data_IF_289415199803
#
_entry.id   IF_289415199803
#
_cell.length_a   1.000
_cell.length_b   1.000
_cell.length_c   1.000
_cell.angle_alpha   90.00
_cell.angle_beta   90.00
_cell.angle_gamma   90.00
#
_symmetry.space_group_name_H-M   'P 1'
#
loop_
_entity.id
_entity.type
_entity.pdbx_description
1 polymer ?
#
# COMPACT_ATOMS: atom_id res chain seq x y z
N UNK A 1 -4.05 -6.68 8.14
CA UNK A 1 -3.60 -6.28 6.96
C UNK A 1 -2.23 -7.79 7.07
N UNK A 2 -1.23 -7.75 8.03
CA UNK A 2 -0.42 -8.60 8.32
C UNK A 2 -0.81 -10.10 8.90
N UNK A 3 -2.26 -9.90 9.68
CA UNK A 3 -2.66 -11.49 9.92
C UNK A 3 -3.17 -12.19 8.72
N UNK A 4 -3.80 -11.40 7.77
CA UNK A 4 -4.20 -11.65 6.86
C UNK A 4 -3.48 -12.59 5.51
N UNK A 5 -2.56 -11.71 5.67
CA UNK A 5 -0.95 -12.66 4.75
C UNK A 5 -0.66 -13.63 5.09
N UNK A 6 -0.66 -13.81 6.39
CA UNK A 6 0.10 -14.73 7.09
C UNK A 6 -0.74 -15.96 6.93
N UNK A 7 -2.38 -15.52 7.42
CA UNK A 7 -3.29 -17.01 6.41
C UNK A 7 -3.13 -17.59 5.47
N UNK A 8 -2.98 -16.49 4.35
CA UNK A 8 -2.89 -17.06 3.33
C UNK A 8 -1.50 -17.97 3.22
N UNK A 9 -0.68 -18.09 3.73
CA UNK A 9 0.63 -18.70 4.33
C UNK A 9 1.85 -18.04 3.84
N UNK A 10 2.22 -17.12 3.80
CA UNK A 10 3.17 -16.46 3.95
C UNK A 10 4.20 -15.94 5.00
N UNK A 11 5.21 -15.84 5.24
CA UNK A 11 6.17 -15.16 6.15
C UNK A 11 6.25 -13.74 6.41
N UNK A 12 5.63 -13.50 7.23
CA UNK A 12 5.33 -11.94 7.52
C UNK A 12 6.45 -11.29 8.48
N UNK A 13 6.82 -10.54 8.00
CA UNK A 13 7.99 -9.14 9.02
C UNK A 13 7.19 -7.99 8.72
N UNK A 14 6.39 -7.64 10.06
CA UNK A 14 5.91 -6.10 10.16
C UNK A 14 6.03 -5.31 10.73
N UNK A 15 6.99 -4.13 10.12
CA UNK A 15 7.65 -2.42 10.88
C UNK A 15 6.97 -1.76 10.87
N UNK A 16 6.86 -0.76 12.09
CA UNK A 16 6.34 0.50 12.17
C UNK A 16 7.34 1.57 12.64
N UNK A 17 7.14 2.61 12.44
CA UNK A 17 7.69 3.71 12.92
C UNK A 17 7.37 4.20 14.89
N UNK A 18 6.24 3.90 15.23
CA UNK A 18 5.69 3.42 16.64
C UNK A 18 5.56 1.87 16.98
N UNK A 19 5.85 1.79 18.13
CA UNK A 19 5.58 0.49 18.75
C UNK A 19 4.52 0.29 19.14
N UNK A 20 3.28 -0.28 18.80
CA UNK A 20 2.37 -0.40 18.70
C UNK A 20 1.13 -1.95 19.49
N UNK A 21 2.40 -2.86 19.46
CA UNK A 21 2.51 -4.13 20.50
C UNK A 21 1.79 -5.32 19.20
N UNK A 22 2.29 -5.11 17.94
CA UNK A 22 2.36 -5.57 16.96
C UNK A 22 3.62 -4.76 15.66
N UNK A 23 4.32 -6.39 15.45
CA UNK A 23 5.48 -6.42 14.79
C UNK A 23 6.34 -5.77 15.71
N UNK A 24 7.56 -5.39 14.21
CA UNK A 24 9.37 -4.59 14.96
C UNK A 24 8.38 -2.43 15.01
N UNK A 25 8.52 -2.37 16.71
CA UNK A 25 8.32 -1.01 16.34
C UNK A 25 9.55 -0.63 16.58
N UNK A 26 9.60 1.39 16.47
CA UNK A 26 10.53 1.98 16.43
C UNK A 26 11.45 1.87 15.04
N UNK A 27 11.34 1.16 13.89
CA UNK A 27 11.72 1.26 12.56
C UNK A 27 10.76 2.30 11.41
N UNK A 28 12.20 2.87 11.51
CA UNK A 28 11.70 4.36 9.88
C UNK A 28 11.89 3.65 9.25
N UNK A 29 10.77 2.88 8.38
CA UNK A 29 10.99 2.54 6.78
C UNK A 29 11.80 3.45 5.62
N UNK A 30 11.55 5.02 5.99
CA UNK A 30 12.41 5.51 5.26
C UNK A 30 14.29 5.80 5.56
N UNK A 31 14.15 5.83 6.89
CA UNK A 31 15.62 5.86 7.22
C UNK A 31 16.42 4.40 7.90
N UNK A 32 15.73 3.10 7.62
CA UNK A 32 16.19 1.93 8.10
C UNK A 32 16.96 1.44 6.69
N UNK A 33 18.17 0.79 7.14
CA UNK A 33 18.95 0.39 6.33
C UNK A 33 18.88 -1.34 5.63
N UNK A 34 17.55 -1.40 5.00
CA UNK A 34 17.24 -2.56 4.60
C UNK A 34 17.85 -2.96 3.46
N UNK A 35 18.18 -4.49 3.74
CA UNK A 35 18.75 -5.62 2.79
C UNK A 35 18.10 -5.57 1.61
N UNK A 36 18.73 -5.22 0.36
CA UNK A 36 18.19 -5.14 -1.12
C UNK A 36 17.43 -6.44 -1.46
N UNK A 37 16.52 -6.51 -2.25
CA UNK A 37 16.13 -7.80 -2.91
C UNK A 37 15.36 -8.81 -1.42
N UNK A 38 15.33 -8.26 -0.74
CA UNK A 38 15.09 -9.77 1.00
C UNK A 38 13.31 -10.07 0.89
N UNK A 39 12.53 -8.22 0.87
CA UNK A 39 10.96 -8.69 0.97
C UNK A 39 10.37 -8.29 -0.51
N UNK A 40 9.34 -9.00 -0.50
CA UNK A 40 7.97 -8.31 -0.61
C UNK A 40 7.64 -7.01 0.31
N UNK A 41 7.17 -6.17 -0.58
CA UNK A 41 6.28 -4.74 0.46
C UNK A 41 5.21 -4.71 0.15
N UNK A 42 3.89 -4.95 1.39
CA UNK A 42 2.38 -4.70 1.41
C UNK A 42 2.75 -4.00 2.52
N UNK A 43 2.19 -2.38 2.04
CA UNK A 43 1.40 -1.19 2.89
C UNK A 43 0.52 -0.80 2.94
N UNK A 44 0.00 0.44 4.10
CA UNK A 44 -1.10 1.48 3.53
C UNK A 44 -0.21 2.45 4.13
N UNK A 45 0.56 3.58 3.26
CA UNK A 45 1.73 4.06 3.40
C UNK A 45 0.64 5.37 3.99
N UNK A 46 0.81 6.10 4.90
CA UNK A 46 0.18 7.87 5.80
C UNK A 46 0.59 8.09 4.21
N UNK A 47 -0.53 9.19 4.07
CA UNK A 47 -0.75 10.04 2.24
C UNK A 47 0.54 11.06 1.94
N UNK A 48 0.86 11.81 2.83
CA UNK A 48 1.70 12.29 2.91
C UNK A 48 3.01 11.95 2.31
N UNK A 49 3.37 10.82 3.16
CA UNK A 49 4.78 9.64 2.88
C UNK A 49 4.64 9.04 1.52
N UNK A 50 3.71 8.78 0.53
CA UNK A 50 3.15 8.05 -0.42
C UNK A 50 4.87 7.89 -1.80
N UNK A 51 4.85 9.28 -1.91
CA UNK A 51 6.34 8.90 -2.99
C UNK A 51 7.38 8.79 -1.75
N UNK A 52 8.17 9.30 -0.87
CA UNK A 52 9.54 8.97 -0.41
C UNK A 52 9.13 7.49 0.24
N UNK A 53 8.11 7.04 0.40
CA UNK A 53 7.93 5.22 0.69
C UNK A 53 7.98 4.35 -0.73
N UNK A 54 7.24 4.88 -1.70
CA UNK A 54 7.22 4.28 -3.34
C UNK A 54 8.83 4.46 -3.48
N UNK A 55 9.54 5.53 -3.59
CA UNK A 55 11.02 5.65 -3.57
C UNK A 55 11.70 4.43 -2.85
N UNK A 56 11.50 4.49 -1.84
CA UNK A 56 11.99 3.90 -0.88
C UNK A 56 11.74 1.91 -0.92
N UNK A 57 10.67 1.96 -1.48
CA UNK A 57 10.16 0.36 -1.53
C UNK A 57 10.73 0.16 -3.16
N UNK A 58 10.89 0.53 -4.30
CA UNK A 58 11.65 0.46 -5.52
C UNK A 58 13.24 0.10 -5.54
N UNK A 59 13.41 0.98 -4.52
CA UNK A 59 15.28 0.22 -4.30
C UNK A 59 15.95 -0.87 -3.33
N UNK A 60 14.45 -1.17 -2.78
CA UNK A 60 15.08 -2.10 -2.02
C UNK A 60 14.02 -3.75 -2.17
N UNK A 61 12.96 -3.79 -2.78
CA UNK A 61 12.05 -5.00 -2.75
C UNK A 61 12.91 -6.11 -3.94
N UNK A 62 12.17 -7.12 -3.22
CA UNK A 62 12.99 -8.60 -3.84
C UNK A 62 12.10 -8.46 -5.12
N UNK A 63 10.31 -8.73 -5.75
CA UNK A 63 9.67 -9.18 -6.43
C UNK A 63 8.44 -8.54 -6.83
N UNK A 64 7.66 -7.80 -5.71
CA UNK A 64 6.51 -7.13 -5.46
C UNK A 64 6.80 -6.24 -4.25
N UNK A 65 5.89 -5.14 -5.37
CA UNK A 65 5.27 -4.12 -4.11
C UNK A 65 3.60 -3.87 -3.95
N UNK A 66 2.58 -3.61 -3.10
CA UNK A 66 1.53 -3.15 -3.41
C UNK A 66 1.43 -2.27 -1.98
N UNK A 67 0.72 -1.36 -2.46
CA UNK A 67 0.73 0.06 -1.79
C UNK A 67 -1.45 0.16 -1.77
N UNK A 68 -2.16 0.08 -0.73
CA UNK A 68 -3.25 0.53 -0.51
C UNK A 68 -3.31 2.36 -0.65
N UNK A 69 -3.98 2.62 -1.83
CA UNK A 69 -4.25 3.82 -1.75
C UNK A 69 -5.26 4.45 -1.94
N UNK A 70 -5.87 5.46 -2.42
CA UNK A 70 -7.05 6.36 -2.87
C UNK A 70 -7.19 6.08 -4.27
N UNK A 71 -8.22 5.58 -4.99
CA UNK A 71 -8.36 5.73 -6.60
C UNK A 71 -8.41 7.01 -7.03
N UNK A 72 -8.27 8.17 -6.78
CA UNK A 72 -8.29 9.51 -7.20
C UNK A 72 -6.71 9.66 -6.95
N UNK A 73 -5.50 9.35 -6.38
CA UNK A 73 -4.15 9.20 -6.69
C UNK A 73 -4.28 8.82 -8.23
N UNK A 74 -5.10 8.57 -8.87
CA UNK A 74 -4.24 8.03 -10.62
C UNK A 74 -4.95 9.90 -11.51
N UNK A 75 -5.58 10.84 -10.57
CA UNK A 75 -5.98 11.71 -11.51
C UNK A 75 -5.28 12.95 -10.42
N UNK A 76 -4.25 12.92 -10.67
CA UNK A 76 -3.38 13.91 -9.69
C UNK A 76 -2.05 14.53 -10.56
N UNK A 77 -1.93 15.74 -11.17
CA UNK A 77 -0.76 15.96 -11.34
C UNK A 77 0.84 15.98 -11.15
N UNK A 78 0.64 16.42 -9.41
CA UNK A 78 2.08 15.82 -8.95
C UNK A 78 2.41 14.59 -8.87
N UNK A 79 1.62 13.44 -8.74
CA UNK A 79 1.30 12.10 -8.77
C UNK A 79 1.72 11.58 -10.06
N UNK A 80 1.17 12.30 -11.50
CA UNK A 80 1.59 11.84 -12.06
C UNK A 80 2.90 11.71 -12.74
N UNK A 81 3.99 12.59 -12.58
CA UNK A 81 5.26 12.31 -12.03
C UNK A 81 5.61 10.59 -11.84
N UNK A 82 5.16 10.64 -10.42
CA UNK A 82 5.66 9.42 -9.99
C UNK A 82 5.21 7.88 -10.59
N UNK A 83 4.00 8.17 -11.03
CA UNK A 83 3.44 7.13 -11.72
C UNK A 83 3.92 6.93 -13.51
N UNK A 84 4.69 7.99 -13.55
CA UNK A 84 5.62 8.41 -14.70
C UNK A 84 6.59 7.41 -14.54
N UNK A 85 7.41 7.90 -13.86
CA UNK A 85 8.41 7.15 -13.17
C UNK A 85 8.51 5.82 -13.03
N UNK A 86 7.40 5.11 -12.49
CA UNK A 86 7.30 4.05 -12.12
C UNK A 86 5.66 3.54 -11.80
N UNK A 87 4.89 3.28 -13.26
CA UNK A 87 4.23 2.74 -13.75
C UNK A 87 3.74 1.68 -12.78
N UNK A 88 2.94 1.47 -12.04
CA UNK A 88 2.10 0.00 -12.04
C UNK A 88 2.09 -0.73 -12.52
N UNK A 89 1.70 -1.76 -12.60
CA UNK A 89 1.71 -3.26 -13.41
C UNK A 89 0.53 -3.41 -13.51
N UNK A 90 -0.03 -3.42 -12.26
CA UNK A 90 -1.46 -3.51 -12.09
C UNK A 90 -2.52 -2.47 -10.94
N UNK A 91 -3.18 -2.10 -11.18
CA UNK A 91 -4.24 -1.47 -9.60
C UNK A 91 -5.32 -2.44 -9.99
N UNK A 92 -5.75 -2.99 -8.66
CA UNK A 92 -6.78 -3.35 -8.61
C UNK A 92 -8.05 -2.52 -7.72
N UNK A 93 -8.78 -2.14 -8.62
CA UNK A 93 -9.51 -1.04 -7.83
C UNK A 93 -10.96 -1.71 -7.08
N UNK A 94 -11.56 -1.12 -5.87
CA UNK A 94 -12.29 -1.83 -4.83
C UNK A 94 -13.76 -1.19 -5.51
N UNK A 95 -14.55 -1.93 -6.03
CA UNK A 95 -15.73 -1.75 -6.86
C UNK A 95 -16.78 -0.44 -5.49
N UNK A 96 -16.90 -0.66 -4.56
CA UNK A 96 -17.26 -0.12 -3.08
C UNK A 96 -16.54 0.93 -2.85
N UNK A 97 -16.96 2.16 -1.96
CA UNK A 97 -16.04 2.55 -0.86
C UNK A 97 -15.95 2.14 0.35
N UNK A 98 -14.74 2.27 0.85
CA UNK A 98 -14.39 1.51 1.98
C UNK A 98 -14.04 2.60 3.18
N UNK A 99 -14.46 2.44 4.63
CA UNK A 99 -14.07 3.59 5.25
C UNK A 99 -13.13 2.50 5.95
N UNK A 100 -11.55 3.32 5.84
CA UNK A 100 -10.74 2.90 6.74
C UNK A 100 -10.36 4.17 8.09
N UNK A 101 -11.14 3.06 8.90
CA UNK A 101 -10.58 4.33 10.15
C UNK A 101 -9.91 4.42 10.73
N UNK A 102 -9.32 5.17 10.96
CA UNK A 102 -7.98 6.07 11.92
C UNK A 102 -8.33 5.34 12.82
N UNK A 103 -6.85 4.01 13.47
CA UNK A 103 -6.36 3.76 14.95
C UNK A 103 -7.73 2.94 14.68
N UNK A 104 -8.32 2.01 13.84
CA UNK A 104 -9.40 1.43 14.37
C UNK A 104 -10.80 1.42 14.78
N UNK A 105 -10.93 2.37 15.32
CA UNK A 105 -11.68 3.52 15.87
C UNK A 105 -13.36 3.47 14.57
N UNK A 106 -13.55 2.90 14.26
CA UNK A 106 -15.09 2.62 13.54
C UNK A 106 -16.16 3.56 13.59
N UNK A 107 -16.01 3.70 15.10
CA UNK A 107 -17.00 4.12 15.84
C UNK A 107 -17.23 5.86 16.25
N UNK A 108 -15.58 6.15 15.45
CA UNK A 108 -15.73 8.10 15.32
C UNK A 108 -15.80 8.31 14.41
N UNK A 109 -16.74 7.23 13.60
CA UNK A 109 -17.07 7.66 12.34
C UNK A 109 -18.91 8.10 12.02
N UNK A 110 -19.47 8.95 11.59
CA UNK A 110 -21.19 8.70 11.65
C UNK A 110 -21.02 8.35 10.30
N UNK A 111 -22.58 6.87 10.12
CA UNK A 111 -22.09 6.40 9.16
C UNK A 111 -22.68 7.10 7.73
N UNK A 112 -21.27 6.73 6.72
CA UNK A 112 -21.16 7.25 5.33
C UNK A 112 -19.83 9.11 5.17
N UNK A 113 -19.15 8.88 6.44
CA UNK A 113 -18.32 9.80 6.66
C UNK A 113 -16.84 8.80 6.00
N UNK A 114 -15.86 9.70 5.88
CA UNK A 114 -14.36 9.10 4.87
C UNK A 114 -14.58 8.25 4.21
N UNK A 115 -15.57 7.79 3.45
CA UNK A 115 -16.02 6.74 2.45
C UNK A 115 -14.91 7.26 1.39
N UNK A 116 -14.19 6.63 1.03
CA UNK A 116 -13.14 6.58 0.03
C UNK A 116 -13.18 5.18 -0.86
N UNK A 117 -12.85 5.08 -2.17
CA UNK A 117 -13.11 4.12 -3.20
C UNK A 117 -10.93 4.28 -3.21
N UNK A 118 -10.85 3.22 -2.88
CA UNK A 118 -8.75 2.54 -2.72
C UNK A 118 -9.36 1.52 -3.77
N UNK A 119 -7.84 1.41 -3.90
CA UNK A 119 -6.93 0.14 -5.29
C UNK A 119 -5.80 -0.25 -4.50
N UNK A 120 -5.27 -1.43 -4.63
CA UNK A 120 -4.43 -1.83 -4.78
C UNK A 120 -3.11 -1.56 -5.74
N UNK A 121 -2.20 -1.09 -5.59
CA UNK A 121 -1.40 -0.39 -6.69
C UNK A 121 -0.34 -1.16 -6.81
N UNK A 122 -0.01 -2.19 -7.69
CA UNK A 122 1.27 -3.57 -7.68
C UNK A 122 1.94 -2.99 -8.48
N UNK A 123 3.18 -3.16 -8.42
CA UNK A 123 4.46 -3.04 -9.19
C UNK A 123 5.10 -4.18 -8.83
N UNK A 124 5.45 -5.05 -10.29
CA UNK A 124 6.33 -6.23 -9.94
C UNK A 124 8.03 -5.84 -11.34
N UNK A 125 8.50 -6.90 -10.45
CA UNK A 125 10.00 -6.99 -11.51
C UNK A 125 9.31 -6.83 -12.91
N UNK A 126 10.23 -6.82 -13.89
CA UNK A 126 10.21 -7.24 -15.11
C UNK A 126 8.86 -6.70 -15.80
N UNK A 127 7.55 -5.92 -14.96
CA UNK A 127 7.12 -4.94 -15.90
C UNK A 127 7.13 -4.46 -17.53
N UNK A 128 6.71 -4.10 -17.99
CA UNK A 128 6.77 -4.25 -19.44
C UNK A 128 6.05 -2.47 -19.35
N UNK A 129 5.83 -2.01 -18.18
CA UNK A 129 5.22 -0.23 -18.20
C UNK A 129 3.69 0.18 -18.62
N UNK A 130 3.03 -1.06 -19.01
CA UNK A 130 1.42 -1.12 -18.90
C UNK A 130 0.99 -1.29 -17.39
N UNK A 131 -0.11 -0.45 -17.35
CA UNK A 131 -0.78 -0.69 -15.83
C UNK A 131 -2.24 -1.37 -16.66
N UNK A 132 -2.56 -2.66 -16.11
CA UNK A 132 -3.81 -3.16 -15.99
C UNK A 132 -4.85 -2.66 -14.61
N UNK A 133 -5.95 -2.37 -15.30
CA UNK A 133 -6.76 -2.24 -14.55
C UNK A 133 -7.65 -3.33 -14.14
N UNK A 134 -7.75 -3.94 -12.82
CA UNK A 134 -8.66 -5.20 -12.10
C UNK A 134 -9.54 -4.82 -11.62
N UNK A 135 -10.88 -5.45 -11.24
CA UNK A 135 -11.67 -5.12 -10.04
C UNK A 135 -11.97 -6.18 -8.83
N UNK A 136 -11.95 -5.57 -7.91
CA UNK A 136 -12.63 -6.32 -6.62
C UNK A 136 -13.42 -6.15 -6.24
N UNK A 137 -14.46 -7.56 -6.18
CA UNK A 137 -15.90 -7.57 -5.69
C UNK A 137 -15.97 -7.71 -4.09
N UNK A 138 -15.78 -7.10 -3.30
CA UNK A 138 -15.93 -7.99 -1.61
C UNK A 138 -17.52 -7.85 -1.35
N UNK A 139 -17.98 -9.01 -1.87
CA UNK A 139 -18.90 -9.52 -1.37
C UNK A 139 -18.48 -9.74 -0.04
N UNK A 140 -19.59 -8.95 0.99
CA UNK A 140 -19.56 -10.02 2.54
C UNK A 140 -20.27 -10.71 2.75
#
# INVERSE_FOLDING_TARGET
MAEEIKKAGYEVDSFDIIDRGYGIGGIDFLKHNWEIGKYDIITNPPYTLFIPMLEQAMRIYKDKIAMLLPLRYLSSKPRYAIFKKYPPSKVYVYIERICIAKNGRFEAYESGMNLEIYAWYVWEKGSTGNTVLKWIHNMK
#
